data_IF_115278678775
#
_entry.id   IF_115278678775
#
_cell.length_a   1.000
_cell.length_b   1.000
_cell.length_c   1.000
_cell.angle_alpha   90.00
_cell.angle_beta   90.00
_cell.angle_gamma   90.00
#
_symmetry.space_group_name_H-M   'P 1'
#
loop_
_entity.id
_entity.type
_entity.pdbx_description
1 polymer ?
#
# COMPACT_ATOMS: atom_id res chain seq x y z
N UNK A 1 -15.29 -39.09 22.88
CA UNK A 1 -14.53 -37.88 23.01
C UNK A 1 -14.28 -38.14 21.88
N UNK A 2 -14.47 -36.71 20.95
CA UNK A 2 -14.02 -36.45 19.41
C UNK A 2 -14.00 -35.03 19.43
N UNK A 3 -12.14 -34.90 19.07
CA UNK A 3 -12.10 -33.51 19.07
C UNK A 3 -12.22 -32.37 17.27
N UNK A 4 -12.61 -31.27 17.33
CA UNK A 4 -13.05 -30.85 15.72
C UNK A 4 -12.11 -30.47 15.34
N UNK A 5 -11.81 -30.77 13.95
CA UNK A 5 -10.39 -30.49 13.35
C UNK A 5 -11.02 -29.52 12.77
N UNK A 6 -10.24 -28.14 12.58
CA UNK A 6 -10.47 -26.85 12.32
C UNK A 6 -9.91 -26.75 10.91
N UNK A 7 -10.80 -26.84 10.02
CA UNK A 7 -11.08 -26.88 8.52
C UNK A 7 -10.06 -25.46 8.19
N UNK A 8 -8.77 -25.80 7.48
CA UNK A 8 -8.16 -24.98 7.08
C UNK A 8 -9.00 -24.02 5.89
N UNK A 9 -9.30 -22.49 6.00
CA UNK A 9 -9.99 -21.78 5.05
C UNK A 9 -8.49 -21.52 3.75
N UNK A 10 -9.30 -22.21 2.50
CA UNK A 10 -7.92 -21.85 1.05
C UNK A 10 -7.80 -20.76 0.91
N UNK A 11 -6.75 -20.28 0.56
CA UNK A 11 -6.24 -19.00 0.04
C UNK A 11 -7.12 -18.10 -0.89
N UNK A 12 -7.73 -17.12 -0.85
CA UNK A 12 -8.35 -16.85 -1.53
C UNK A 12 -8.10 -15.86 -2.81
N UNK A 13 -8.72 -16.08 -3.95
CA UNK A 13 -8.72 -15.48 -5.51
C UNK A 13 -8.47 -13.94 -5.34
N UNK A 14 -7.39 -13.54 -5.27
CA UNK A 14 -7.91 -11.92 -4.78
C UNK A 14 -6.64 -11.02 -5.62
N UNK A 15 -7.06 -11.35 -7.14
CA UNK A 15 -5.71 -9.87 -7.96
C UNK A 15 -6.91 -9.16 -8.87
N UNK A 16 -7.78 -9.58 -9.09
CA UNK A 16 -8.47 -9.30 -10.54
C UNK A 16 -9.12 -7.55 -10.50
N UNK A 17 -9.31 -6.86 -9.16
CA UNK A 17 -10.07 -5.87 -9.40
C UNK A 17 -9.39 -4.54 -9.29
N UNK A 18 -8.33 -4.47 -8.28
CA UNK A 18 -7.93 -3.65 -7.74
C UNK A 18 -6.71 -3.21 -9.01
N UNK A 19 -6.63 -4.47 -9.69
CA UNK A 19 -5.22 -4.40 -10.91
C UNK A 19 -6.04 -3.70 -12.22
N UNK A 20 -7.83 -3.80 -12.32
CA UNK A 20 -8.87 -3.30 -13.24
C UNK A 20 -8.73 -1.71 -12.97
N UNK A 21 -8.72 -1.54 -11.76
CA UNK A 21 -8.60 -0.19 -11.16
C UNK A 21 -7.46 0.88 -11.70
N UNK A 22 -5.87 0.09 -11.05
CA UNK A 22 -5.34 0.80 -11.33
C UNK A 22 -4.86 1.26 -13.14
N UNK A 23 -5.09 -0.42 -13.87
CA UNK A 23 -5.63 0.02 -15.40
C UNK A 23 -6.21 1.16 -15.91
N UNK A 24 -7.37 1.29 -15.46
CA UNK A 24 -8.02 2.30 -15.70
C UNK A 24 -7.27 4.00 -15.54
N UNK A 25 -6.71 4.57 -14.50
CA UNK A 25 -5.70 5.22 -13.75
C UNK A 25 -4.43 5.33 -14.80
N UNK A 26 -3.62 4.40 -15.32
CA UNK A 26 -3.06 4.25 -16.18
C UNK A 26 -3.21 5.22 -17.69
N UNK A 27 -4.56 4.69 -18.17
CA UNK A 27 -5.51 5.20 -19.13
C UNK A 27 -5.31 6.99 -19.38
N UNK A 28 -5.84 7.27 -18.09
CA UNK A 28 -5.89 9.05 -17.56
C UNK A 28 -4.43 9.53 -17.74
N UNK A 29 -3.41 8.94 -16.63
CA UNK A 29 -1.87 9.07 -16.89
C UNK A 29 -1.11 9.22 -17.83
N UNK A 30 -1.44 8.49 -18.48
CA UNK A 30 -0.82 8.25 -20.15
C UNK A 30 -1.33 9.26 -20.91
N UNK A 31 -2.57 9.88 -20.75
CA UNK A 31 -3.22 10.88 -21.72
C UNK A 31 -2.69 12.20 -21.31
N UNK A 32 -2.24 12.35 -20.04
CA UNK A 32 -1.43 13.39 -19.45
C UNK A 32 -0.16 13.03 -19.53
N UNK A 33 0.49 12.64 -20.12
CA UNK A 33 1.66 12.77 -20.48
C UNK A 33 2.96 12.55 -19.22
N UNK A 34 2.16 12.19 -18.31
CA UNK A 34 2.58 12.05 -16.89
C UNK A 34 3.70 10.49 -16.86
N UNK A 35 3.87 10.09 -17.74
CA UNK A 35 4.91 8.43 -17.92
C UNK A 35 6.14 8.68 -17.08
N UNK A 36 6.28 7.87 -16.40
CA UNK A 36 8.08 7.84 -16.35
C UNK A 36 8.12 6.56 -16.46
N UNK A 37 9.78 6.34 -17.20
CA UNK A 37 10.45 5.06 -16.96
C UNK A 37 10.59 4.09 -15.56
N UNK A 38 9.83 3.22 -16.06
CA UNK A 38 10.61 2.22 -14.58
C UNK A 38 11.19 2.46 -13.36
N UNK A 39 10.87 3.01 -12.34
CA UNK A 39 12.06 3.41 -11.37
C UNK A 39 12.35 2.43 -10.85
N UNK A 40 12.06 1.27 -10.15
CA UNK A 40 11.88 0.03 -9.12
C UNK A 40 12.40 -0.90 -10.04
N UNK A 41 13.85 -1.34 -10.80
CA UNK A 41 14.50 -2.69 -10.72
C UNK A 41 14.05 -3.88 -9.47
N UNK A 42 13.46 -4.66 -9.23
CA UNK A 42 13.42 -5.61 -8.60
C UNK A 42 13.90 -6.99 -8.39
N UNK A 43 15.07 -7.12 -9.58
CA UNK A 43 16.20 -7.73 -9.27
C UNK A 43 17.20 -7.60 -8.92
N UNK A 44 17.43 -5.74 -8.62
CA UNK A 44 18.73 -4.98 -8.07
C UNK A 44 17.77 -4.89 -6.70
N UNK A 45 16.80 -4.90 -6.03
CA UNK A 45 16.23 -4.80 -4.99
C UNK A 45 16.60 -6.21 -3.88
N UNK A 46 16.41 -7.31 -4.51
CA UNK A 46 16.04 -8.31 -3.88
C UNK A 46 17.92 -8.95 -3.57
N UNK A 47 18.60 -8.36 -4.44
CA UNK A 47 20.82 -8.61 -4.39
C UNK A 47 20.82 -7.78 -3.22
N UNK A 48 20.00 -6.45 -2.31
CA UNK A 48 20.49 -5.82 -1.47
C UNK A 48 20.23 -7.03 -0.22
N UNK A 49 21.23 -6.11 0.70
CA UNK A 49 21.00 -6.59 2.24
C UNK A 49 19.80 -7.00 2.53
N UNK A 50 19.42 -8.10 3.51
CA UNK A 50 18.15 -8.10 4.70
C UNK A 50 18.44 -7.36 5.38
N UNK A 51 17.30 -6.69 5.62
CA UNK A 51 16.86 -5.50 6.84
C UNK A 51 16.77 -4.06 5.81
N UNK A 52 17.89 -4.01 5.00
CA UNK A 52 17.73 -2.53 3.97
C UNK A 52 16.10 -2.71 3.52
N UNK A 53 15.43 -0.81 3.46
CA UNK A 53 14.13 -0.53 2.60
C UNK A 53 13.92 -1.00 1.36
N UNK A 54 15.11 -1.29 0.20
CA UNK A 54 15.03 -2.01 -1.11
C UNK A 54 14.95 -3.41 -0.60
N UNK A 55 15.67 -4.24 0.02
CA UNK A 55 15.24 -5.68 0.26
C UNK A 55 13.66 -5.75 1.11
N UNK A 56 13.37 -4.94 1.57
CA UNK A 56 12.04 -5.45 2.69
C UNK A 56 11.15 -4.74 1.05
N UNK A 57 11.02 -4.15 0.46
CA UNK A 57 10.05 -4.00 -0.88
C UNK A 57 10.27 -5.14 -2.15
N UNK A 58 11.50 -5.52 -2.33
CA UNK A 58 10.83 -6.79 -2.56
C UNK A 58 10.68 -7.94 -1.73
N UNK A 59 10.78 -8.00 -0.80
CA UNK A 59 10.21 -9.14 -0.29
C UNK A 59 8.32 -9.12 0.25
N UNK A 60 8.49 -7.90 0.48
CA UNK A 60 6.91 -7.79 0.45
C UNK A 60 6.05 -8.35 -0.78
N UNK A 61 7.12 -7.63 -1.97
CA UNK A 61 5.89 -8.23 -3.52
C UNK A 61 5.95 -9.29 -3.41
N UNK A 62 7.49 -10.03 -2.87
CA UNK A 62 7.40 -11.66 -3.14
C UNK A 62 6.08 -12.53 -2.27
N UNK A 63 6.20 -12.09 -0.74
CA UNK A 63 5.38 -12.42 0.21
C UNK A 63 3.91 -12.17 -0.26
N UNK A 64 3.18 -10.87 -1.12
CA UNK A 64 2.11 -10.75 -1.65
C UNK A 64 1.70 -11.61 -3.57
N UNK A 65 2.89 -11.82 -3.72
CA UNK A 65 2.74 -12.48 -4.84
C UNK A 65 2.46 -11.53 -6.10
N UNK A 66 2.92 -10.27 -5.71
CA UNK A 66 2.54 -8.96 -6.50
C UNK A 66 3.49 -8.62 -7.76
N UNK A 67 3.39 -8.19 -9.22
CA UNK A 67 4.26 -7.61 -9.73
C UNK A 67 4.50 -5.74 -9.50
N UNK A 68 5.67 -5.65 -9.51
CA UNK A 68 5.63 -4.11 -9.29
C UNK A 68 5.06 -3.63 -10.55
N UNK A 69 4.34 -2.42 -9.82
CA UNK A 69 4.06 -1.05 -10.73
C UNK A 69 4.86 -0.08 -11.30
N UNK A 70 5.17 -0.98 -12.91
CA UNK A 70 6.40 -0.36 -13.59
C UNK A 70 5.74 0.76 -14.46
N UNK A 71 4.61 1.18 -14.74
CA UNK A 71 4.32 1.94 -16.01
C UNK A 71 3.09 2.81 -15.37
N UNK A 72 2.71 4.02 -15.82
CA UNK A 72 1.99 5.35 -15.46
C UNK A 72 2.99 6.30 -14.54
N UNK A 73 2.52 6.90 -13.63
CA UNK A 73 2.81 8.08 -12.92
C UNK A 73 3.77 7.60 -11.69
N UNK A 74 4.57 8.46 -11.54
CA UNK A 74 5.92 8.00 -10.03
C UNK A 74 5.25 7.62 -9.50
N UNK A 75 4.23 8.85 -8.66
CA UNK A 75 3.69 8.29 -7.37
C UNK A 75 2.84 7.03 -7.65
N UNK A 76 2.03 6.55 -8.59
CA UNK A 76 1.77 5.16 -9.22
C UNK A 76 3.44 4.26 -9.12
N UNK A 77 3.89 3.98 -9.65
CA UNK A 77 4.77 3.08 -9.38
C UNK A 77 5.67 2.77 -8.09
N UNK A 78 5.63 4.30 -7.30
CA UNK A 78 5.84 4.05 -5.93
C UNK A 78 5.31 3.59 -4.99
N UNK A 79 3.81 3.08 -5.13
CA UNK A 79 2.39 2.87 -4.48
C UNK A 79 3.31 1.83 -3.44
N UNK A 80 3.50 0.85 -3.67
CA UNK A 80 3.90 -0.22 -3.42
C UNK A 80 5.12 -0.30 -1.69
N UNK A 81 5.96 0.70 -2.51
CA UNK A 81 6.73 1.60 -1.55
C UNK A 81 5.84 1.85 -0.29
N UNK A 82 4.95 2.57 -0.29
CA UNK A 82 4.27 3.28 0.87
C UNK A 82 3.53 2.22 1.68
N UNK A 83 3.32 0.87 0.93
CA UNK A 83 2.82 0.01 2.44
C UNK A 83 4.10 -0.76 2.70
N UNK A 84 4.84 -0.78 1.98
CA UNK A 84 6.20 -1.01 3.07
C UNK A 84 6.82 0.16 4.25
N UNK A 85 6.94 1.00 3.84
CA UNK A 85 7.27 2.24 4.41
C UNK A 85 6.43 2.46 6.13
N UNK A 86 4.82 2.48 5.48
CA UNK A 86 3.86 2.03 6.48
C UNK A 86 3.83 1.22 7.63
N UNK A 87 3.98 0.08 6.77
CA UNK A 87 3.31 -1.37 7.27
C UNK A 87 2.29 -1.80 7.09
N UNK A 88 1.23 -1.05 6.28
CA UNK A 88 0.59 -1.65 6.05
C UNK A 88 0.03 -2.49 4.73
N UNK A 89 -0.64 -3.68 5.01
CA UNK A 89 -1.14 -4.53 3.95
C UNK A 89 -1.62 -4.17 3.04
N UNK A 90 -2.12 -5.27 2.01
CA UNK A 90 -2.62 -4.95 0.34
C UNK A 90 -3.88 -5.32 0.73
N UNK A 91 -4.75 -5.93 1.54
CA UNK A 91 -6.37 -6.30 1.74
C UNK A 91 -6.96 -4.66 1.77
N UNK A 92 -7.77 -5.09 1.86
CA UNK A 92 -9.03 -4.06 1.22
C UNK A 92 -8.98 -2.77 2.63
N UNK A 93 -8.95 -3.09 3.89
CA UNK A 93 -8.63 -2.91 4.79
C UNK A 93 -7.06 -1.74 4.81
N UNK A 94 -6.09 -2.22 4.51
CA UNK A 94 -4.61 -1.93 4.78
C UNK A 94 -4.38 -0.94 3.28
N UNK A 95 -5.53 -1.26 2.44
CA UNK A 95 -5.63 -0.20 1.20
C UNK A 95 -6.36 1.00 1.44
N UNK A 96 -6.93 1.22 2.59
CA UNK A 96 -7.86 2.25 3.26
C UNK A 96 -6.76 2.68 3.96
N UNK A 97 -6.34 2.02 5.10
CA UNK A 97 -5.20 2.40 5.67
C UNK A 97 -3.93 3.30 5.46
N UNK A 98 -3.40 2.96 4.26
CA UNK A 98 -2.67 3.59 3.29
C UNK A 98 -3.05 5.00 2.27
N UNK A 99 -4.16 4.71 2.24
CA UNK A 99 -5.24 5.86 1.30
C UNK A 99 -5.32 6.98 2.71
N UNK A 100 -6.06 6.14 3.94
CA UNK A 100 -5.71 7.26 5.03
C UNK A 100 -4.73 8.29 5.33
N UNK A 101 -3.79 7.51 5.32
CA UNK A 101 -2.34 8.15 5.49
C UNK A 101 -1.21 8.94 4.92
N UNK A 102 -1.78 9.16 2.94
CA UNK A 102 -1.67 9.56 2.39
C UNK A 102 -2.22 11.16 2.18
N UNK A 103 -3.56 10.24 3.33
CA UNK A 103 -4.65 11.90 2.80
C UNK A 103 -4.16 12.52 4.29
N UNK A 104 -3.51 12.58 5.60
CA UNK A 104 -3.17 12.88 6.55
C UNK A 104 -1.95 13.48 6.40
N UNK A 105 -0.76 13.00 5.43
CA UNK A 105 0.67 13.16 5.09
C UNK A 105 1.02 14.22 4.13
N UNK A 106 -0.35 14.32 3.34
CA UNK A 106 -0.58 15.20 1.68
C UNK A 106 -1.98 15.35 1.62
N UNK A 107 -2.80 16.48 1.73
CA UNK A 107 -3.88 16.48 1.53
C UNK A 107 -4.18 16.68 -0.18
N UNK A 108 -4.67 15.35 -0.85
CA UNK A 108 -5.00 15.01 -2.03
C UNK A 108 -6.70 14.72 -2.36
N UNK A 109 -7.67 15.32 -3.13
CA UNK A 109 -8.81 14.75 -3.96
C UNK A 109 -8.69 13.23 -3.91
N UNK A 110 -7.73 12.63 -4.86
CA UNK A 110 -7.98 11.45 -5.36
C UNK A 110 -7.77 10.39 -4.10
N UNK A 111 -6.87 10.70 -2.92
CA UNK A 111 -7.39 9.75 -2.07
C UNK A 111 -8.37 9.78 -0.92
N UNK A 112 -9.20 10.61 -0.86
CA UNK A 112 -10.72 10.80 -0.30
C UNK A 112 -11.30 9.83 -1.61
N UNK A 113 -11.41 10.20 -2.77
CA UNK A 113 -12.67 9.22 -4.18
C UNK A 113 -12.06 7.97 -3.49
N UNK A 114 -10.29 7.28 -3.49
CA UNK A 114 -10.33 6.01 -3.16
C UNK A 114 -10.80 5.55 -2.04
N UNK A 115 -10.40 6.19 -1.19
CA UNK A 115 -11.01 5.66 0.90
C UNK A 115 -12.30 5.33 0.88
N UNK A 116 -13.55 6.47 -0.33
CA UNK A 116 -14.45 6.25 -0.20
C UNK A 116 -15.24 4.85 -1.26
N UNK A 117 -14.36 4.75 -1.92
CA UNK A 117 -14.33 3.61 -2.83
C UNK A 117 -14.29 2.04 -1.98
N UNK A 118 -13.10 2.21 -1.38
CA UNK A 118 -12.35 0.94 -0.48
C UNK A 118 -13.70 1.01 0.76
N UNK A 119 -14.35 2.48 1.09
CA UNK A 119 -15.12 2.22 2.68
C UNK A 119 -16.75 1.39 2.07
N UNK A 120 -16.67 1.91 0.75
CA UNK A 120 -18.10 1.21 0.27
C UNK A 120 -18.34 -0.54 0.24
N UNK A 121 -16.66 -0.67 -0.35
CA UNK A 121 -16.55 -2.05 -0.45
C UNK A 121 -16.32 -2.67 0.78
N UNK A 122 -15.42 -2.41 1.88
CA UNK A 122 -15.29 -2.84 3.43
C UNK A 122 -16.90 -2.91 4.54
N UNK A 123 -17.89 -2.14 3.92
CA UNK A 123 -18.75 -1.68 4.12
C UNK A 123 -19.79 -3.05 3.99
N UNK A 124 -19.77 -3.33 2.82
CA UNK A 124 -20.17 -4.53 2.43
C UNK A 124 -20.05 -5.91 3.09
N UNK A 125 -18.62 -5.78 2.89
CA UNK A 125 -17.80 -7.25 3.53
C UNK A 125 -18.27 -7.00 5.63
N UNK A 126 -18.19 -6.22 5.97
CA UNK A 126 -18.50 -6.21 7.44
C UNK A 126 -19.43 -5.63 8.01
N UNK A 127 -20.74 -5.75 7.03
CA UNK A 127 -22.33 -6.21 7.14
C UNK A 127 -22.62 -7.65 6.92
N UNK A 128 -21.86 -7.98 5.97
CA UNK A 128 -22.27 -9.58 6.07
C UNK A 128 -21.34 -10.53 6.66
N UNK A 129 -20.30 -10.20 7.85
CA UNK A 129 -19.70 -11.03 9.15
C UNK A 129 -19.96 -10.48 10.31
N UNK A 130 -20.92 -9.25 10.78
CA UNK A 130 -20.88 -9.18 11.71
C UNK A 130 -20.00 -8.49 12.68
N UNK A 131 -18.66 -7.89 12.36
CA UNK A 131 -17.40 -7.52 12.81
C UNK A 131 -17.04 -6.14 12.80
N UNK A 132 -17.46 -5.15 13.61
CA UNK A 132 -16.58 -3.78 14.50
C UNK A 132 -16.33 -3.01 12.99
N UNK A 133 -17.34 -2.06 12.80
CA UNK A 133 -17.24 -0.84 12.00
C UNK A 133 -16.58 -0.28 12.92
N UNK A 134 -16.77 0.40 14.37
CA UNK A 134 -15.58 1.09 15.33
C UNK A 134 -14.22 0.76 15.26
N UNK A 135 -13.94 -0.67 15.03
CA UNK A 135 -12.60 -1.31 14.92
C UNK A 135 -11.50 -0.50 13.87
N UNK A 136 -12.40 -0.83 12.34
CA UNK A 136 -11.68 -0.02 11.09
C UNK A 136 -11.74 1.62 11.38
N UNK A 137 -12.72 2.19 12.00
CA UNK A 137 -12.70 3.78 12.09
C UNK A 137 -11.52 4.11 12.87
N UNK A 138 -11.15 3.12 14.26
CA UNK A 138 -9.84 3.77 14.77
C UNK A 138 -9.04 3.32 13.73
N UNK A 139 -8.68 2.27 12.96
CA UNK A 139 -7.65 2.01 12.44
C UNK A 139 -7.37 2.81 11.36
N UNK A 140 -8.09 3.43 10.70
CA UNK A 140 -8.12 4.47 9.74
C UNK A 140 -7.86 5.97 10.44
N UNK A 141 -8.46 5.83 11.49
CA UNK A 141 -7.93 7.30 12.31
C UNK A 141 -7.05 7.40 12.59
N UNK A 142 -6.18 6.18 12.93
CA UNK A 142 -4.50 6.20 13.27
C UNK A 142 -3.59 6.12 12.12
N UNK A 143 -4.57 5.29 10.96
CA UNK A 143 -3.58 5.99 9.86
C UNK A 143 -3.26 7.34 9.30
N UNK A 144 -4.13 7.75 9.55
CA UNK A 144 -4.62 9.64 9.28
C UNK A 144 -3.19 9.95 10.31
N UNK A 145 -3.64 9.98 11.69
CA UNK A 145 -2.81 11.10 12.27
C UNK A 145 -1.44 10.46 11.95
N UNK A 146 -0.99 9.35 11.73
CA UNK A 146 0.36 8.93 11.86
C UNK A 146 0.64 9.65 10.36
N UNK A 147 -0.08 9.80 9.66
CA UNK A 147 0.37 10.55 8.23
C UNK A 147 0.13 12.04 8.61
N UNK A 148 -0.26 12.87 9.40
CA UNK A 148 -0.22 14.24 9.91
C UNK A 148 0.84 14.43 10.82
N UNK A 149 1.16 13.61 11.63
CA UNK A 149 2.67 14.07 12.57
C UNK A 149 3.76 12.95 11.80
N UNK A 150 3.81 12.75 10.46
CA UNK A 150 4.93 12.28 9.73
C UNK A 150 5.65 13.16 8.97
N UNK A 151 6.50 13.01 7.98
CA UNK A 151 7.06 14.31 7.63
C UNK A 151 7.40 13.97 5.92
N UNK A 152 6.19 12.65 5.68
CA UNK A 152 6.47 11.95 4.35
C UNK A 152 5.57 12.74 3.33
N UNK A 153 6.67 13.41 2.41
CA UNK A 153 5.86 13.74 1.19
C UNK A 153 6.06 13.05 -0.35
N UNK A 154 4.60 12.23 -0.48
CA UNK A 154 4.58 11.03 -1.78
C UNK A 154 5.23 11.49 -3.34
N UNK A 155 4.64 12.73 -3.21
CA UNK A 155 5.17 13.38 -4.56
C UNK A 155 6.42 14.09 -5.05
N UNK A 156 7.49 14.10 -3.70
CA UNK A 156 8.93 14.34 -3.72
C UNK A 156 9.82 13.18 -3.37
N UNK A 157 8.90 12.34 -2.91
CA UNK A 157 9.78 10.86 -2.31
C UNK A 157 10.66 10.42 -3.21
N UNK A 158 12.13 10.61 -3.14
CA UNK A 158 13.10 9.76 -3.73
C UNK A 158 13.59 8.60 -3.52
N UNK A 159 12.74 7.55 -3.00
CA UNK A 159 13.09 6.64 -2.16
C UNK A 159 14.73 6.37 -2.77
N UNK A 160 14.74 5.85 -4.06
CA UNK A 160 16.06 5.42 -4.74
C UNK A 160 17.81 6.02 -4.13
N UNK A 161 17.66 7.06 -3.30
CA UNK A 161 18.60 6.95 -2.34
C UNK A 161 18.60 6.29 -0.80
N UNK A 162 17.85 5.98 -0.49
CA UNK A 162 17.57 5.04 0.71
C UNK A 162 17.77 3.44 0.61
N UNK A 163 17.85 3.22 -0.76
CA UNK A 163 17.94 1.23 -1.05
C UNK A 163 18.41 0.58 -0.04
N UNK A 164 19.81 1.02 0.57
CA UNK A 164 21.03 0.45 1.07
C UNK A 164 20.46 0.21 2.72
N UNK A 165 19.63 2.28 3.03
CA UNK A 165 19.54 1.83 4.49
C UNK A 165 18.58 1.15 5.30
N UNK A 166 18.69 0.80 6.17
CA UNK A 166 17.51 0.32 7.37
C UNK A 166 16.39 0.56 7.15
N UNK A 167 15.50 -0.38 6.73
CA UNK A 167 14.18 0.15 7.13
C UNK A 167 13.51 0.66 8.19
N UNK A 168 14.18 0.19 9.21
CA UNK A 168 13.95 1.64 10.40
C UNK A 168 14.53 2.60 10.73
N UNK A 169 15.56 3.25 9.82
CA UNK A 169 15.96 4.27 10.07
C UNK A 169 15.66 5.17 8.60
N UNK A 170 14.81 4.39 7.65
CA UNK A 170 14.18 4.80 6.86
C UNK A 170 13.03 5.91 7.19
N UNK A 171 12.41 4.97 8.47
CA UNK A 171 11.17 4.83 8.82
C UNK A 171 11.40 5.94 10.23
N UNK A 172 12.27 6.18 10.78
CA UNK A 172 12.97 7.23 11.35
C UNK A 172 13.02 8.36 10.99
N UNK A 173 13.41 8.52 9.54
CA UNK A 173 13.55 9.75 8.48
C UNK A 173 12.65 10.51 8.61
N UNK A 174 11.18 9.81 8.28
CA UNK A 174 10.00 10.21 8.06
C UNK A 174 9.31 10.49 9.23
N UNK A 175 9.88 9.84 10.82
CA UNK A 175 8.78 10.05 11.55
C UNK A 175 7.90 8.96 11.38
N UNK A 176 7.96 7.83 11.18
CA UNK A 176 6.83 6.33 10.93
C UNK A 176 6.75 5.05 11.63
#
# INVERSE_FOLDING_TARGET
MLSPTLAFLSPSNHVGNVDRFLKSVDRVTGVMGLNVSPIVNIAQLRSLPVGSFGRAWADFLDRNRLSPLTTGARRKQLHDGVHVLTGYGTDAIGEAEVQAFLLGSKFMLVHIVLLAALMRRIGREVSLSGQGEKAIEARLKAAYNRGCESNFDADTWQPELLWEVSLAEVRQLFLI
#
